data_IF_420200389996
#
_entry.id   IF_420200389996
#
_cell.length_a   1.000
_cell.length_b   1.000
_cell.length_c   1.000
_cell.angle_alpha   90.00
_cell.angle_beta   90.00
_cell.angle_gamma   90.00
#
_symmetry.space_group_name_H-M   'P 1'
#
loop_
_entity.id
_entity.type
_entity.pdbx_description
1 polymer ?
#
# COMPACT_ATOMS: atom_id res chain seq x y z
N UNK A 1 5.86 12.97 20.62
CA UNK A 1 5.64 12.59 21.21
C UNK A 1 4.49 11.89 20.60
N UNK A 2 4.16 10.38 21.05
CA UNK A 2 2.34 9.97 21.12
C UNK A 2 2.01 10.08 22.74
N UNK A 3 1.36 10.34 22.42
CA UNK A 3 0.40 11.06 24.31
C UNK A 3 0.44 9.59 24.88
N UNK A 4 0.86 10.07 26.32
CA UNK A 4 1.36 8.62 26.81
C UNK A 4 -0.16 7.88 27.09
N UNK A 5 0.48 6.68 27.26
CA UNK A 5 -0.76 5.71 27.04
C UNK A 5 -0.82 4.96 25.43
N UNK A 6 -0.64 5.97 24.59
CA UNK A 6 -0.80 5.23 23.13
C UNK A 6 0.09 4.59 22.49
N UNK A 7 -0.65 3.41 22.35
CA UNK A 7 0.72 2.00 21.52
C UNK A 7 0.47 2.33 20.24
N UNK A 8 1.01 1.79 19.86
CA UNK A 8 0.99 1.78 18.12
C UNK A 8 0.99 0.19 18.40
N UNK A 9 0.10 -0.54 17.09
CA UNK A 9 -0.59 -2.00 16.81
C UNK A 9 0.94 -2.50 16.72
N UNK A 10 1.43 -4.36 17.39
CA UNK A 10 2.06 -5.00 17.04
C UNK A 10 2.36 -5.65 16.43
N UNK A 11 0.60 -6.11 16.14
CA UNK A 11 0.52 -6.67 14.68
C UNK A 11 0.74 -6.13 12.88
N UNK A 12 1.10 -6.96 12.26
CA UNK A 12 1.02 -5.88 10.98
C UNK A 12 -0.26 -5.92 10.23
N UNK A 13 -0.48 -4.74 9.78
CA UNK A 13 -1.86 -4.41 9.08
C UNK A 13 -1.70 -4.52 7.91
N UNK A 14 -2.79 -5.28 6.94
CA UNK A 14 -2.67 -5.37 5.23
C UNK A 14 -3.60 -4.68 5.11
N UNK A 15 -3.42 -3.65 3.99
CA UNK A 15 -4.33 -3.10 3.12
C UNK A 15 -4.03 -2.91 1.57
N UNK A 16 -5.53 -3.42 1.09
CA UNK A 16 -5.60 -3.45 -0.21
C UNK A 16 -5.99 -1.82 -1.05
N UNK A 17 -5.58 -1.41 -1.59
CA UNK A 17 -5.59 -0.08 -2.51
C UNK A 17 -6.15 -1.02 -3.64
N UNK A 18 -7.28 -0.62 -4.79
CA UNK A 18 -7.15 -0.53 -5.66
C UNK A 18 -7.35 0.88 -6.78
N UNK A 19 -6.74 0.96 -7.73
CA UNK A 19 -6.84 1.76 -8.62
C UNK A 19 -7.60 1.47 -10.07
N UNK A 20 -7.89 2.41 -11.08
CA UNK A 20 -8.51 2.56 -11.72
C UNK A 20 -7.92 3.83 -12.34
N UNK A 21 -7.43 4.02 -13.86
CA UNK A 21 -6.92 5.14 -14.68
C UNK A 21 -6.01 5.42 -13.35
N UNK A 22 -5.18 5.36 -12.64
CA UNK A 22 -4.55 6.11 -11.64
C UNK A 22 -5.28 6.80 -10.32
N UNK A 23 -6.25 6.83 -10.20
CA UNK A 23 -6.82 6.96 -9.08
C UNK A 23 -7.41 5.73 -8.35
N UNK A 24 -6.44 6.17 -6.95
CA UNK A 24 -7.51 4.69 -5.89
C UNK A 24 -9.17 5.22 -5.72
N UNK A 25 -9.78 3.88 -6.54
CA UNK A 25 -11.24 3.65 -6.15
C UNK A 25 -11.86 2.74 -4.88
N UNK A 26 -11.23 2.01 -4.34
CA UNK A 26 -11.49 0.94 -3.50
C UNK A 26 -10.13 0.68 -2.69
N UNK A 27 -10.81 0.54 -1.09
CA UNK A 27 -9.72 0.18 -0.21
C UNK A 27 -10.48 -0.88 0.22
N UNK A 28 -10.01 -1.83 0.72
CA UNK A 28 -9.94 -3.62 1.18
C UNK A 28 -11.64 -4.32 0.14
N UNK A 29 -11.33 -3.68 -0.54
CA UNK A 29 -12.32 -4.22 -2.17
C UNK A 29 -13.64 -3.01 -1.54
N UNK A 30 -13.82 -2.35 -1.00
CA UNK A 30 -15.01 -1.77 -0.01
C UNK A 30 -14.99 -0.10 -1.21
N UNK A 31 -15.55 0.16 -2.55
CA UNK A 31 -15.76 1.33 -3.08
C UNK A 31 -15.32 2.70 -2.43
N UNK A 32 -14.39 3.43 -2.86
CA UNK A 32 -14.68 4.56 -1.92
C UNK A 32 -14.55 5.58 -3.22
N UNK A 33 -14.84 6.89 -2.91
CA UNK A 33 -14.14 8.37 -3.35
C UNK A 33 -12.63 8.59 -3.57
N UNK A 34 -12.00 9.06 -3.74
CA UNK A 34 -10.56 9.58 -3.77
C UNK A 34 -10.67 10.43 -2.33
N UNK A 35 -11.02 11.10 -1.72
CA UNK A 35 -11.22 11.17 -0.56
C UNK A 35 -11.15 10.61 0.65
N UNK A 36 -12.45 9.98 0.60
CA UNK A 36 -12.90 9.00 1.27
C UNK A 36 -11.18 7.84 1.64
N UNK A 37 -10.88 7.09 0.53
CA UNK A 37 -9.61 6.65 0.35
C UNK A 37 -8.04 7.45 0.91
N UNK A 38 -8.20 8.62 0.77
CA UNK A 38 -7.43 9.46 1.35
C UNK A 38 -7.41 9.65 2.85
N UNK A 39 -8.97 9.66 3.37
CA UNK A 39 -9.04 9.90 4.95
C UNK A 39 -9.13 8.45 5.65
N UNK A 40 -8.92 7.13 4.77
CA UNK A 40 -9.47 6.03 5.23
C UNK A 40 -7.64 5.48 5.48
N UNK A 41 -6.71 5.86 4.66
CA UNK A 41 -5.32 5.23 4.15
C UNK A 41 -4.77 5.95 5.55
N UNK A 42 -5.21 7.13 5.35
CA UNK A 42 -4.30 8.54 6.34
C UNK A 42 -4.76 8.05 8.00
N UNK A 43 -5.81 7.61 8.20
CA UNK A 43 -6.53 7.16 9.27
C UNK A 43 -5.07 5.70 9.86
N UNK A 44 -5.33 5.17 9.13
CA UNK A 44 -4.70 3.38 8.89
C UNK A 44 -3.39 3.70 9.36
N UNK A 45 -2.62 4.33 8.51
CA UNK A 45 -0.90 4.39 7.99
C UNK A 45 -0.58 5.35 9.48
N UNK A 46 -1.42 6.48 9.91
CA UNK A 46 -1.27 7.06 10.69
C UNK A 46 -1.29 6.47 12.56
N UNK A 47 -2.18 5.05 12.57
CA UNK A 47 -2.15 4.31 14.01
C UNK A 47 -1.16 4.03 14.23
N UNK A 48 -0.40 3.41 12.88
CA UNK A 48 1.70 3.00 12.91
C UNK A 48 2.34 3.82 13.33
N UNK A 49 2.24 5.24 13.38
CA UNK A 49 2.99 6.36 13.80
C UNK A 49 4.13 6.94 12.64
N UNK A 50 3.35 6.24 11.45
CA UNK A 50 3.95 7.21 10.38
C UNK A 50 3.86 8.71 10.57
N UNK A 51 4.41 9.40 11.00
CA UNK A 51 5.00 10.99 10.84
C UNK A 51 6.18 11.47 10.48
N UNK A 52 6.11 11.59 9.20
CA UNK A 52 7.17 12.40 8.70
C UNK A 52 8.41 13.21 9.82
N UNK A 53 9.02 14.10 9.62
CA UNK A 53 10.06 14.49 10.57
C UNK A 53 9.37 16.21 10.21
N UNK A 54 8.44 16.10 9.92
CA UNK A 54 8.00 17.84 9.11
C UNK A 54 6.21 17.87 9.48
N UNK A 55 5.97 19.45 9.93
CA UNK A 55 4.66 20.15 10.21
C UNK A 55 3.73 19.64 9.00
N UNK A 56 3.47 19.40 7.81
CA UNK A 56 2.91 18.95 7.14
C UNK A 56 2.68 17.34 5.88
N UNK A 57 3.07 16.51 7.12
CA UNK A 57 3.38 15.28 6.85
C UNK A 57 2.03 14.42 6.13
N UNK A 58 1.58 14.17 5.29
CA UNK A 58 -0.02 13.54 5.20
C UNK A 58 0.57 11.78 4.96
N UNK A 59 0.99 11.18 5.83
CA UNK A 59 1.44 10.04 5.38
C UNK A 59 0.33 8.68 4.48
N UNK A 60 -1.40 9.21 4.50
CA UNK A 60 -1.62 8.87 3.67
C UNK A 60 -1.54 8.78 2.26
N UNK A 61 -1.03 9.88 2.16
CA UNK A 61 -0.48 10.67 0.78
C UNK A 61 0.78 9.82 0.03
N UNK A 62 1.52 9.92 0.96
CA UNK A 62 2.71 9.08 0.73
C UNK A 62 2.37 7.81 0.40
N UNK A 63 1.65 6.64 1.35
CA UNK A 63 1.31 5.38 1.22
C UNK A 63 1.21 5.54 -0.45
N UNK A 64 -0.60 6.35 -0.57
CA UNK A 64 -0.84 6.14 -2.27
C UNK A 64 -0.34 6.44 -3.17
N UNK A 65 0.59 7.15 -3.42
CA UNK A 65 1.76 7.59 -3.93
C UNK A 65 2.64 6.33 -4.24
N UNK A 66 3.30 5.92 -3.29
CA UNK A 66 3.91 4.70 -2.63
C UNK A 66 3.65 3.50 -3.40
N UNK A 67 1.99 3.73 -3.77
CA UNK A 67 0.98 2.19 -3.90
C UNK A 67 1.12 2.27 -5.60
N UNK A 68 0.56 3.57 -5.99
CA UNK A 68 0.85 4.41 -7.40
C UNK A 68 1.82 3.48 -8.39
N UNK A 69 3.01 4.46 -7.63
CA UNK A 69 4.32 4.16 -8.06
C UNK A 69 4.64 2.85 -8.61
N UNK A 70 4.77 1.60 -7.53
CA UNK A 70 4.79 0.26 -7.67
C UNK A 70 4.20 0.26 -8.78
N UNK A 71 2.28 0.13 -8.93
CA UNK A 71 1.68 -0.10 -10.12
C UNK A 71 1.78 0.13 -11.09
N UNK A 72 2.66 1.48 -11.23
CA UNK A 72 3.00 2.09 -12.22
C UNK A 72 3.95 1.05 -13.23
N UNK A 73 5.27 0.45 -12.38
CA UNK A 73 6.01 -0.05 -12.80
C UNK A 73 5.13 -1.62 -13.48
N UNK A 74 4.82 -1.94 -13.13
CA UNK A 74 4.12 -3.45 -13.79
C UNK A 74 2.78 -3.29 -14.52
N UNK A 75 2.32 -2.33 -15.03
CA UNK A 75 0.90 -1.57 -15.81
C UNK A 75 1.43 -1.49 -17.01
N UNK A 76 0.29 -1.50 -17.81
CA UNK A 76 1.21 -1.76 -19.70
C UNK A 76 -0.56 -0.79 -19.97
N UNK A 77 0.23 0.48 -20.22
CA UNK A 77 -0.98 1.84 -20.22
C UNK A 77 -1.46 2.55 -19.63
N UNK A 78 -2.21 1.94 -18.81
CA UNK A 78 -3.45 2.50 -17.53
C UNK A 78 -2.75 1.88 -16.61
N UNK A 79 -2.74 2.83 -15.42
CA UNK A 79 -2.42 2.02 -14.20
C UNK A 79 -3.58 2.09 -13.74
N UNK A 80 -3.57 0.26 -13.81
CA UNK A 80 -5.15 -0.33 -12.94
C UNK A 80 -4.96 -1.11 -12.29
N UNK A 81 -5.08 -1.60 -11.22
CA UNK A 81 -5.43 -3.09 -10.72
C UNK A 81 -4.90 -2.84 -9.32
N UNK A 82 -4.60 -3.93 -8.37
CA UNK A 82 -4.48 -3.88 -6.60
C UNK A 82 -2.95 -4.02 -6.57
N UNK A 83 -2.81 -2.60 -5.12
CA UNK A 83 -1.79 -2.72 -4.59
C UNK A 83 -2.02 -3.49 -3.24
N UNK A 84 -0.69 -3.73 -2.27
CA UNK A 84 -1.00 -4.71 -1.02
C UNK A 84 0.03 -3.95 -0.44
N UNK A 85 -0.49 -3.30 0.81
CA UNK A 85 0.72 -2.48 1.58
C UNK A 85 0.39 -3.39 2.99
N UNK A 86 1.71 -3.33 3.74
CA UNK A 86 1.92 -3.84 4.68
C UNK A 86 2.39 -3.03 5.67
N UNK A 87 1.82 -2.58 6.85
CA UNK A 87 1.53 -1.49 8.10
C UNK A 87 2.65 -2.09 9.14
N UNK A 88 3.48 -1.31 9.78
CA UNK A 88 4.31 -1.98 10.54
C UNK A 88 4.89 -0.91 10.83
N UNK A 89 5.24 -0.96 12.17
CA UNK A 89 5.60 -0.05 13.46
C UNK A 89 6.28 1.37 12.25
N UNK A 90 5.33 2.13 12.11
CA UNK A 90 5.97 3.48 11.31
C UNK A 90 6.44 3.30 9.76
N UNK A 91 6.22 1.60 9.11
CA UNK A 91 6.71 1.59 7.96
C UNK A 91 5.51 1.38 7.14
N UNK A 92 4.85 1.74 5.56
CA UNK A 92 4.27 1.17 4.79
C UNK A 92 5.30 0.50 3.39
N UNK A 93 5.21 -0.38 3.87
CA UNK A 93 5.67 -1.45 2.11
C UNK A 93 4.82 -2.37 1.68
N UNK A 94 5.31 -2.07 0.17
CA UNK A 94 4.35 -2.78 -0.99
C UNK A 94 4.98 -4.02 -0.74
N UNK A 95 3.88 -5.22 -0.53
CA UNK A 95 4.19 -6.47 -0.59
C UNK A 95 3.91 -7.11 -2.16
N UNK A 96 2.78 -6.70 -2.70
CA UNK A 96 2.33 -6.98 -4.14
C UNK A 96 1.52 -6.02 -4.81
N UNK A 97 1.86 -5.71 -6.20
CA UNK A 97 1.00 -5.27 -7.02
C UNK A 97 0.81 -5.61 -8.07
N UNK A 98 -0.55 -5.66 -8.96
CA UNK A 98 -1.31 -6.63 -9.70
C UNK A 98 -2.05 -5.71 -10.58
N UNK A 99 -1.88 -5.79 -11.93
CA UNK A 99 -2.37 -5.30 -12.62
C UNK A 99 -3.29 -6.59 -13.68
N UNK A 100 -4.66 -6.31 -13.82
CA UNK A 100 -5.18 -7.36 -14.44
C UNK A 100 -5.14 -7.45 -15.96
N UNK A 101 -5.01 -6.16 -16.25
CA UNK A 101 -5.01 -6.17 -17.83
C UNK A 101 -2.90 -6.76 -17.95
N UNK A 102 -2.30 -6.76 -17.48
CA UNK A 102 -0.75 -7.41 -17.41
C UNK A 102 -0.98 -9.14 -17.53
N UNK A 103 -0.68 -9.50 -18.79
CA UNK A 103 -0.41 -10.82 -18.82
C UNK A 103 0.95 -12.06 -18.47
N UNK A 104 1.63 -10.55 -18.05
CA UNK A 104 2.73 -11.30 -17.07
C UNK A 104 1.98 -12.12 -15.27
N UNK A 105 2.25 -13.28 -15.75
CA UNK A 105 1.86 -14.09 -14.17
C UNK A 105 3.32 -14.36 -13.58
N UNK A 106 4.13 -13.78 -12.87
CA UNK A 106 4.93 -13.73 -11.79
C UNK A 106 4.90 -14.88 -11.26
N UNK A 107 3.94 -15.96 -11.03
CA UNK A 107 4.00 -17.00 -10.63
C UNK A 107 4.64 -18.40 -11.33
N UNK A 108 5.38 -18.27 -11.94
CA UNK A 108 6.58 -18.90 -13.42
C UNK A 108 7.85 -18.83 -12.46
N UNK A 109 8.06 -19.32 -11.24
CA UNK A 109 9.89 -19.80 -10.97
C UNK A 109 10.63 -19.03 -10.20
N UNK A 110 10.27 -18.01 -9.56
CA UNK A 110 11.88 -17.60 -8.51
C UNK A 110 11.71 -18.11 -6.91
N UNK A 111 11.24 -19.37 -7.20
CA UNK A 111 11.97 -19.99 -5.66
C UNK A 111 13.14 -20.44 -6.34
N UNK A 112 14.27 -19.90 -6.31
CA UNK A 112 15.89 -20.90 -6.03
C UNK A 112 16.04 -21.44 -5.16
N UNK A 113 15.35 -23.12 -5.44
CA UNK A 113 15.32 -23.28 -3.92
C UNK A 113 16.92 -23.88 -4.10
N UNK A 114 17.60 -23.26 -2.86
CA UNK A 114 18.86 -23.66 -2.49
C UNK A 114 19.05 -25.23 -1.49
N UNK A 115 18.67 -26.08 -2.41
CA UNK A 115 19.37 -27.54 -2.45
C UNK A 115 20.41 -27.76 -3.27
N UNK A 116 21.58 -27.65 -2.31
CA UNK A 116 23.10 -28.33 -3.11
C UNK A 116 23.71 -28.75 -1.92
N UNK A 117 24.23 -29.84 -2.03
CA UNK A 117 24.15 -30.92 -1.11
C UNK A 117 25.90 -30.75 -0.38
#
# INVERSE_FOLDING_TARGET
MAPDGFAFPDDPEKLVVTFDEGVPVAIDGETVTLLEAFQQVNRRVGAFGLKGREIYDSPGALALVTAHDELEKVSIGRVSGEVRLVLHRGNAVVNSARDERTLYDFSTGATFDQSVA
#
